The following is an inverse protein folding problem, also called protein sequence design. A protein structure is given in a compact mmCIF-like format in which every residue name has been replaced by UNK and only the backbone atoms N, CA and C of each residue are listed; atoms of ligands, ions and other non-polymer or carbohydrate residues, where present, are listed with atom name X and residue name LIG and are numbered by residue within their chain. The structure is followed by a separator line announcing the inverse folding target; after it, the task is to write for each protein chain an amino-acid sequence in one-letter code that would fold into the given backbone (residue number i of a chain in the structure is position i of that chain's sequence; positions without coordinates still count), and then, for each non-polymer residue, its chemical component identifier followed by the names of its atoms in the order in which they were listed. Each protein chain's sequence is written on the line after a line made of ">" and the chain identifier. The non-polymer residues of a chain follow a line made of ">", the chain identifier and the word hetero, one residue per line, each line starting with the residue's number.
data_IF_106237559901
#
_entry.id   IF_106237559901
#
_cell.length_a   1.000
_cell.length_b   1.000
_cell.length_c   1.000
_cell.angle_alpha   90.00
_cell.angle_beta   90.00
_cell.angle_gamma   90.00
#
_symmetry.space_group_name_H-M   'P 1'
#
loop_
_entity.id
_entity.type
_entity.pdbx_description
1 polymer ?
#
# COMPACT_ATOMS: atom_id res chain seq x y z
N UNK A 1 -8.60 44.35 -3.95
CA UNK A 1 -9.07 45.71 -5.49
C UNK A 1 -7.90 46.49 -5.00
N UNK A 2 -8.01 47.19 -6.64
CA UNK A 2 -6.84 47.92 -7.31
C UNK A 2 -5.57 47.01 -8.23
N UNK A 3 -6.06 46.74 -9.42
CA UNK A 3 -5.09 46.68 -10.41
C UNK A 3 -3.83 47.80 -10.48
N UNK A 4 -2.76 47.25 -10.51
CA UNK A 4 -1.69 48.26 -11.80
C UNK A 4 -1.20 47.11 -12.85
N UNK A 5 -1.01 47.84 -14.02
CA UNK A 5 -0.59 47.57 -15.23
C UNK A 5 1.13 48.22 -15.04
N UNK A 6 1.88 47.88 -15.61
CA UNK A 6 3.07 48.45 -16.00
C UNK A 6 3.61 47.86 -17.33
N UNK A 7 4.44 48.76 -18.16
CA UNK A 7 4.80 47.95 -19.72
C UNK A 7 6.16 47.58 -19.35
N UNK A 8 6.77 46.78 -20.64
CA UNK A 8 7.41 46.09 -21.26
C UNK A 8 8.16 47.25 -21.98
N UNK A 9 8.84 48.49 -22.05
CA UNK A 9 9.53 48.70 -23.61
C UNK A 9 11.08 47.98 -23.05
N UNK A 10 11.33 47.96 -24.84
CA UNK A 10 12.33 47.45 -25.39
C UNK A 10 13.52 48.49 -25.88
N UNK A 11 14.71 47.67 -25.19
CA UNK A 11 16.26 48.50 -26.21
C UNK A 11 16.84 47.35 -26.27
N UNK A 12 17.57 47.83 -26.96
CA UNK A 12 18.53 46.82 -28.06
C UNK A 12 20.01 47.76 -27.89
N UNK A 13 20.86 47.24 -27.93
CA UNK A 13 21.96 47.71 -28.09
C UNK A 13 22.72 46.89 -29.33
N UNK A 14 23.09 47.44 -30.03
CA UNK A 14 23.94 47.66 -31.24
C UNK A 14 25.16 46.69 -31.64
N UNK A 15 25.08 46.20 -32.99
CA UNK A 15 25.94 45.08 -33.64
C UNK A 15 27.14 45.75 -33.98
N UNK A 16 28.49 45.24 -33.33
CA UNK A 16 29.93 45.37 -33.74
C UNK A 16 30.21 44.51 -35.40
N UNK A 17 30.45 45.22 -36.13
CA UNK A 17 31.22 44.22 -37.51
C UNK A 17 32.61 43.70 -37.27
N UNK A 18 32.70 42.07 -37.57
CA UNK A 18 33.91 41.73 -37.78
C UNK A 18 34.10 41.19 -39.36
N UNK A 19 34.84 41.68 -40.49
CA UNK A 19 35.41 41.11 -41.79
C UNK A 19 35.88 39.91 -41.54
N UNK A 20 35.27 38.70 -42.22
CA UNK A 20 35.64 37.53 -42.66
C UNK A 20 35.95 37.28 -43.55
N UNK A 21 37.32 36.75 -44.30
CA UNK A 21 37.92 36.94 -45.94
C UNK A 21 37.20 35.45 -46.42
N UNK A 22 36.96 35.75 -47.73
CA UNK A 22 36.91 34.65 -48.22
C UNK A 22 37.86 33.25 -48.33
N UNK A 23 37.48 32.24 -48.03
CA UNK A 23 38.03 31.06 -48.25
C UNK A 23 37.62 30.53 -49.47
N UNK A 24 37.97 29.90 -50.59
CA UNK A 24 37.83 29.16 -51.37
C UNK A 24 37.49 28.08 -51.31
N UNK A 25 36.11 27.27 -51.40
CA UNK A 25 35.05 26.05 -51.34
C UNK A 25 36.17 25.24 -52.53
N UNK A 26 36.80 24.07 -51.73
CA UNK A 26 37.17 22.98 -52.50
C UNK A 26 36.39 21.83 -52.51
N UNK A 27 35.31 21.46 -53.39
CA UNK A 27 34.27 20.28 -53.43
C UNK A 27 34.97 19.15 -53.72
N UNK A 28 35.11 18.32 -52.10
CA UNK A 28 35.65 16.93 -52.12
C UNK A 28 34.35 16.13 -52.30
N UNK A 29 34.17 15.11 -53.15
CA UNK A 29 33.24 14.45 -53.26
C UNK A 29 33.75 12.65 -52.25
N UNK A 30 33.07 13.45 -51.42
CA UNK A 30 33.05 12.04 -49.94
C UNK A 30 31.91 11.10 -50.46
N UNK A 31 32.27 9.68 -50.38
CA UNK A 31 31.08 8.37 -50.93
C UNK A 31 30.14 8.31 -49.80
N UNK A 32 28.61 8.41 -49.39
CA UNK A 32 27.52 7.31 -49.21
C UNK A 32 28.27 6.74 -48.05
N UNK A 33 29.08 6.37 -47.53
CA UNK A 33 29.19 5.45 -46.23
C UNK A 33 27.82 4.87 -45.66
N UNK A 34 27.46 3.52 -45.27
CA UNK A 34 25.75 3.42 -44.96
C UNK A 34 26.39 3.73 -43.08
N UNK A 35 25.68 4.77 -42.89
CA UNK A 35 25.19 4.64 -41.23
C UNK A 35 24.69 3.43 -40.96
N UNK A 36 25.41 2.86 -39.98
CA UNK A 36 25.17 1.90 -39.00
C UNK A 36 24.16 2.08 -38.35
N UNK A 37 23.07 1.50 -38.35
CA UNK A 37 22.04 1.64 -37.40
C UNK A 37 22.35 2.25 -35.64
N UNK A 38 22.13 3.17 -35.39
CA UNK A 38 22.53 3.46 -33.75
C UNK A 38 22.29 2.27 -32.82
N UNK A 39 23.18 1.42 -32.27
CA UNK A 39 23.03 0.30 -31.39
C UNK A 39 21.86 0.61 -30.22
N UNK A 40 21.30 -0.67 -30.50
CA UNK A 40 19.91 -0.82 -29.82
C UNK A 40 20.58 -0.51 -28.46
N UNK A 41 19.81 0.56 -27.60
CA UNK A 41 20.28 0.62 -25.91
C UNK A 41 19.64 -0.45 -25.49
N UNK A 42 20.22 -1.78 -25.31
CA UNK A 42 19.94 -2.64 -24.57
C UNK A 42 19.36 -2.05 -23.36
N UNK A 43 18.26 -2.16 -22.94
CA UNK A 43 17.12 -2.13 -21.70
C UNK A 43 17.58 -3.07 -21.05
N UNK A 44 17.90 -2.48 -19.77
CA UNK A 44 18.48 -3.83 -19.24
C UNK A 44 16.85 -4.69 -18.64
N UNK A 45 17.51 -5.85 -18.60
CA UNK A 45 16.28 -6.90 -18.72
C UNK A 45 15.16 -6.85 -17.30
N UNK A 46 14.20 -6.64 -18.17
CA UNK A 46 12.95 -6.42 -16.68
C UNK A 46 12.54 -7.54 -16.10
N UNK A 47 13.68 -7.58 -14.57
CA UNK A 47 13.19 -8.87 -14.86
C UNK A 47 11.83 -9.36 -13.94
N UNK A 48 11.35 -10.17 -14.67
CA UNK A 48 10.12 -10.62 -14.10
C UNK A 48 10.07 -11.55 -12.90
N UNK A 49 9.20 -10.58 -11.81
CA UNK A 49 9.24 -11.43 -10.45
C UNK A 49 7.90 -12.55 -10.91
N UNK A 50 8.77 -13.31 -10.16
CA UNK A 50 7.66 -14.94 -9.98
C UNK A 50 7.22 -15.17 -8.82
N UNK A 51 5.88 -14.84 -8.72
CA UNK A 51 5.39 -15.10 -7.60
C UNK A 51 4.41 -16.40 -7.46
N UNK A 52 4.88 -17.53 -6.40
CA UNK A 52 3.72 -18.71 -6.59
C UNK A 52 2.40 -18.39 -5.72
N UNK A 53 1.34 -19.46 -6.54
CA UNK A 53 0.32 -19.29 -5.93
C UNK A 53 0.30 -18.84 -5.05
N UNK A 54 -0.61 -18.23 -3.97
CA UNK A 54 -1.06 -17.35 -2.78
C UNK A 54 -2.46 -17.83 -2.19
N UNK A 55 -2.66 -18.68 -1.27
CA UNK A 55 -3.62 -18.44 -0.66
C UNK A 55 -4.27 -17.46 0.27
N UNK A 56 -5.43 -17.82 0.66
CA UNK A 56 -6.08 -16.48 1.18
C UNK A 56 -5.21 -16.16 2.49
N UNK A 57 -5.07 -14.87 2.99
CA UNK A 57 -3.93 -14.13 4.13
C UNK A 57 -4.94 -15.19 5.37
N UNK A 58 -3.64 -15.52 5.89
CA UNK A 58 -3.81 -15.60 7.56
C UNK A 58 -3.67 -14.25 7.81
N UNK A 59 -4.31 -13.87 9.41
CA UNK A 59 -4.22 -12.97 10.63
C UNK A 59 -3.93 -12.97 11.49
N UNK A 60 -3.30 -12.59 12.34
CA UNK A 60 -3.00 -12.59 13.99
C UNK A 60 -3.63 -11.70 14.87
N UNK A 61 -4.12 -12.03 15.49
CA UNK A 61 -5.35 -11.40 16.62
C UNK A 61 -4.17 -10.16 17.19
N UNK A 62 -5.16 -9.27 17.27
CA UNK A 62 -4.01 -7.80 18.13
C UNK A 62 -3.09 -7.65 17.02
N UNK A 63 -2.38 -7.60 15.65
CA UNK A 63 -1.72 -7.36 14.76
C UNK A 63 -2.31 -5.85 14.11
N UNK A 64 -1.82 -4.81 14.43
CA UNK A 64 -1.98 -3.28 13.60
C UNK A 64 -1.45 -3.26 12.39
N UNK A 65 -1.90 -2.61 11.92
CA UNK A 65 -1.50 -2.45 10.18
C UNK A 65 -1.41 -0.64 10.58
N UNK A 66 0.03 0.24 10.43
CA UNK A 66 -0.12 1.59 10.12
C UNK A 66 0.13 1.79 8.97
N UNK A 67 -0.62 3.22 8.36
CA UNK A 67 -0.67 3.75 7.11
C UNK A 67 0.03 4.99 6.95
N UNK A 68 0.10 5.61 5.88
CA UNK A 68 1.03 6.86 5.51
C UNK A 68 -0.20 7.85 6.14
N UNK A 69 -1.61 7.80 5.33
CA UNK A 69 -2.33 8.56 5.88
C UNK A 69 -2.82 8.97 7.30
N UNK A 70 -1.87 8.42 8.06
CA UNK A 70 -1.86 8.10 9.59
C UNK A 70 -3.11 7.14 10.56
N UNK A 71 -3.85 6.50 9.11
CA UNK A 71 -4.94 5.03 9.42
C UNK A 71 -4.40 4.78 10.03
N UNK A 72 -4.72 3.52 11.24
CA UNK A 72 -4.65 1.94 11.03
C UNK A 72 -5.55 1.09 11.64
N UNK A 73 -5.44 0.00 10.93
CA UNK A 73 -6.22 -1.07 11.41
C UNK A 73 -5.90 -2.41 11.84
N UNK A 74 -6.63 -2.66 13.14
CA UNK A 74 -5.95 -3.65 14.11
C UNK A 74 -7.29 -4.93 13.96
N UNK A 75 -6.84 -6.38 13.91
CA UNK A 75 -7.04 -7.07 13.82
C UNK A 75 -7.89 -7.35 15.31
N UNK A 76 -9.17 -7.72 15.72
CA UNK A 76 -9.39 -7.82 17.18
C UNK A 76 -9.86 -9.66 17.52
N UNK A 77 -10.55 -9.72 15.74
CA UNK A 77 -10.70 -11.08 15.76
C UNK A 77 -9.93 -12.05 14.17
N UNK A 78 -10.76 -13.34 14.55
CA UNK A 78 -10.29 -13.87 13.08
C UNK A 78 -10.25 -15.14 12.98
N UNK A 79 -10.95 -16.06 12.44
CA UNK A 79 -10.93 -17.48 11.72
C UNK A 79 -10.81 -17.21 10.60
N UNK A 80 -10.82 -18.96 9.96
CA UNK A 80 -10.81 -19.27 8.32
C UNK A 80 -11.72 -18.50 7.13
N UNK A 81 -13.05 -18.11 7.94
CA UNK A 81 -14.11 -17.42 7.24
C UNK A 81 -14.22 -15.51 7.09
N UNK A 82 -13.30 -15.36 8.64
CA UNK A 82 -13.72 -14.00 8.91
C UNK A 82 -13.02 -13.04 9.61
N UNK A 83 -12.53 -11.99 9.75
CA UNK A 83 -11.53 -10.90 10.05
C UNK A 83 -12.23 -9.59 11.14
N UNK A 84 -12.57 -9.34 11.78
CA UNK A 84 -12.84 -8.56 12.58
C UNK A 84 -11.99 -6.91 12.79
N UNK A 85 -12.04 -6.01 12.02
CA UNK A 85 -11.00 -4.55 12.27
C UNK A 85 -11.67 -3.98 13.66
N UNK A 86 -11.01 -3.11 13.93
CA UNK A 86 -10.99 -1.98 14.63
C UNK A 86 -10.17 -0.79 14.00
N UNK A 87 -10.59 0.39 13.38
CA UNK A 87 -10.07 1.16 12.75
C UNK A 87 -9.77 2.55 13.35
N UNK A 88 -8.97 3.16 13.17
CA UNK A 88 -8.65 4.62 13.99
C UNK A 88 -9.98 5.31 13.92
N UNK A 89 -10.65 5.16 13.18
CA UNK A 89 -11.57 5.85 13.61
C UNK A 89 -12.55 5.36 14.46
N UNK A 90 -12.40 4.24 15.50
CA UNK A 90 -13.13 3.38 16.24
C UNK A 90 -14.41 2.69 15.25
N UNK A 91 -14.31 2.50 14.41
CA UNK A 91 -14.99 1.36 13.54
C UNK A 91 -14.79 0.07 13.55
N UNK A 92 -16.17 -0.52 13.61
CA UNK A 92 -15.97 -2.17 13.92
C UNK A 92 -16.35 -2.43 12.60
N UNK A 93 -15.45 -3.48 11.81
CA UNK A 93 -15.78 -3.68 10.85
C UNK A 93 -15.52 -5.92 10.49
N UNK A 94 -16.33 -5.97 10.28
CA UNK A 94 -16.64 -7.87 10.00
C UNK A 94 -16.20 -7.53 8.38
N UNK A 95 -15.22 -8.72 8.06
CA UNK A 95 -14.47 -8.83 6.67
C UNK A 95 -14.63 -10.15 6.16
N UNK A 96 -14.55 -10.78 5.08
CA UNK A 96 -13.28 -12.06 4.78
C UNK A 96 -12.18 -11.82 4.48
N UNK A 97 -11.17 -12.86 5.36
CA UNK A 97 -10.10 -13.02 4.65
C UNK A 97 -9.94 -12.61 2.82
N UNK A 98 -10.53 -12.65 2.19
CA UNK A 98 -10.59 -12.35 0.86
C UNK A 98 -10.93 -10.78 0.46
N UNK A 99 -9.92 -9.98 1.07
CA UNK A 99 -10.22 -8.49 0.92
C UNK A 99 -10.79 -7.49 -0.32
N UNK A 100 -11.08 -8.61 -1.71
CA UNK A 100 -11.36 -8.26 -2.53
C UNK A 100 -13.04 -7.88 -2.19
N UNK A 101 -13.40 -8.10 -1.23
CA UNK A 101 -14.79 -8.29 -0.77
C UNK A 101 -14.43 -7.00 0.24
N UNK A 102 -15.33 -6.32 -0.03
CA UNK A 102 -15.43 -5.05 0.71
C UNK A 102 -16.34 -5.36 2.43
N UNK A 103 -15.90 -4.78 3.63
CA UNK A 103 -16.57 -5.74 5.08
C UNK A 103 -18.01 -5.87 5.09
N UNK A 104 -18.13 -6.74 5.28
CA UNK A 104 -19.78 -7.58 5.21
C UNK A 104 -20.43 -7.03 6.20
N UNK A 105 -19.98 -6.18 7.11
CA UNK A 105 -20.41 -5.79 8.14
C UNK A 105 -19.75 -4.24 8.47
N UNK A 106 -20.19 -3.26 8.72
CA UNK A 106 -19.47 -2.19 10.15
C UNK A 106 -20.48 -1.11 10.80
N UNK A 107 -19.72 -1.01 11.68
CA UNK A 107 -20.83 -0.13 12.56
C UNK A 107 -19.41 1.35 13.02
N UNK A 108 -19.99 1.90 13.33
CA UNK A 108 -19.78 3.44 13.91
C UNK A 108 -21.09 3.61 15.21
N UNK A 109 -20.72 4.77 15.86
CA UNK A 109 -21.37 4.99 16.93
C UNK A 109 -22.32 5.37 16.09
N UNK A 110 -23.03 6.05 14.93
CA UNK A 110 -24.02 6.58 14.52
C UNK A 110 -25.27 5.47 13.99
N UNK A 111 -24.36 4.31 12.85
CA UNK A 111 -24.83 4.05 12.07
C UNK A 111 -24.27 2.72 12.10
N UNK A 112 -25.20 1.94 11.14
CA UNK A 112 -24.13 0.25 10.87
C UNK A 112 -24.59 0.25 9.33
N UNK A 113 -24.12 -0.78 8.70
CA UNK A 113 -24.16 -1.28 7.46
C UNK A 113 -23.98 -2.79 7.20
N UNK A 114 -24.65 -3.21 6.48
CA UNK A 114 -24.66 -4.63 5.65
C UNK A 114 -24.00 -4.61 4.34
N UNK A 115 -23.84 -5.42 3.86
CA UNK A 115 -23.45 -6.13 2.42
C UNK A 115 -23.85 -7.63 2.67
N UNK A 116 -24.31 -8.05 1.13
CA UNK A 116 -24.39 -9.36 0.93
C UNK A 116 -23.60 -9.64 -0.17
N UNK A 117 -23.04 -10.59 -0.47
CA UNK A 117 -22.17 -10.45 -1.95
C UNK A 117 -22.91 -12.08 -2.50
N UNK A 118 -23.22 -12.40 -3.16
CA UNK A 118 -23.70 -13.45 -4.70
C UNK A 118 -22.93 -13.60 -5.54
N UNK A 119 -22.41 -14.83 -6.59
CA UNK A 119 -21.83 -14.44 -7.63
C UNK A 119 -22.67 -14.57 -8.52
N UNK A 120 -21.80 -13.87 -9.49
CA UNK A 120 -22.86 -13.14 -10.65
C UNK A 120 -23.04 -14.52 -11.51
N UNK A 121 -24.29 -14.90 -11.88
CA UNK A 121 -24.54 -15.93 -12.63
C UNK A 121 -24.69 -15.49 -13.85
N UNK A 122 -23.82 -15.50 -15.05
CA UNK A 122 -24.07 -15.88 -16.51
C UNK A 122 -24.77 -17.40 -17.02
N UNK A 123 -25.58 -17.20 -18.18
CA UNK A 123 -25.69 -18.08 -19.21
C UNK A 123 -24.61 -18.90 -19.38
N UNK A 124 -24.04 -20.34 -18.85
CA UNK A 124 -22.90 -20.76 -19.76
C UNK A 124 -21.43 -20.55 -18.61
N UNK A 125 -21.66 -19.49 -17.49
CA UNK A 125 -20.51 -18.99 -16.75
C UNK A 125 -20.36 -19.91 -15.73
N UNK A 126 -19.09 -20.98 -15.76
CA UNK A 126 -18.77 -21.00 -14.24
C UNK A 126 -18.01 -20.27 -13.44
N UNK A 127 -18.73 -18.77 -13.05
CA UNK A 127 -18.05 -17.51 -12.43
C UNK A 127 -17.02 -18.22 -11.00
N UNK A 128 -16.21 -18.07 -11.31
CA UNK A 128 -15.20 -18.54 -9.84
C UNK A 128 -15.87 -17.02 -8.59
N UNK A 129 -16.20 -17.45 -7.65
CA UNK A 129 -16.59 -16.42 -6.38
C UNK A 129 -15.19 -15.63 -5.59
N UNK A 130 -13.67 -15.50 -6.39
CA UNK A 130 -13.04 -15.32 -6.05
C UNK A 130 -11.39 -15.14 -6.91
N UNK A 131 -11.02 -14.90 -6.79
CA UNK A 131 -9.44 -14.35 -7.30
C UNK A 131 -8.49 -15.12 -6.79
N UNK A 132 -8.99 -15.55 -5.55
CA UNK A 132 -8.06 -17.09 -4.81
C UNK A 132 -8.32 -18.16 -5.33
N UNK A 133 -7.02 -19.01 -5.47
CA UNK A 133 -5.37 -18.93 -5.31
C UNK A 133 -5.10 -17.56 -6.56
N UNK A 134 -3.98 -16.52 -5.46
CA UNK A 134 -4.17 -15.84 -6.62
C UNK A 134 -2.95 -16.53 -8.06
N UNK A 135 -3.38 -15.80 -8.98
CA UNK A 135 -2.41 -16.15 -10.11
C UNK A 135 -2.80 -14.77 -11.70
N UNK A 136 -1.87 -14.34 -12.00
CA UNK A 136 -2.12 -13.45 -13.11
C UNK A 136 -3.39 -13.77 -14.15
N UNK A 137 -4.33 -13.26 -14.35
CA UNK A 137 -5.11 -13.27 -15.31
C UNK A 137 -6.46 -13.95 -14.54
N UNK A 138 -6.32 -14.53 -13.42
CA UNK A 138 -7.33 -14.45 -12.25
C UNK A 138 -8.49 -13.24 -12.74
N UNK A 139 -9.72 -13.75 -12.66
CA UNK A 139 -10.67 -12.46 -12.26
C UNK A 139 -11.97 -13.42 -11.50
N UNK A 140 -12.93 -12.55 -11.23
CA UNK A 140 -13.95 -12.69 -10.15
C UNK A 140 -15.32 -11.97 -10.81
N UNK A 141 -16.03 -12.03 -10.46
CA UNK A 141 -17.32 -11.59 -10.98
C UNK A 141 -18.30 -11.51 -9.59
N UNK A 142 -18.50 -10.51 -9.05
CA UNK A 142 -19.62 -10.78 -7.61
C UNK A 142 -21.21 -9.73 -7.75
N UNK A 143 -22.24 -9.52 -7.26
CA UNK A 143 -23.04 -8.45 -7.41
C UNK A 143 -23.13 -8.67 -5.92
N UNK A 144 -23.17 -7.32 -4.85
CA UNK A 144 -22.77 -6.89 -4.23
C UNK A 144 -24.41 -5.65 -3.99
N UNK A 145 -25.38 -6.47 -2.81
CA UNK A 145 -26.59 -5.49 -1.72
C UNK A 145 -25.94 -5.04 -1.07
N UNK A 146 -26.61 -3.92 -0.65
CA UNK A 146 -26.08 -3.16 0.56
C UNK A 146 -27.71 -2.54 1.26
N UNK A 147 -27.13 -2.82 2.22
CA UNK A 147 -27.71 -1.78 3.48
C UNK A 147 -27.60 -0.76 4.58
N UNK A 148 -27.89 -0.39 4.76
CA UNK A 148 -27.23 0.66 5.44
C UNK A 148 -28.48 1.75 6.35
N UNK A 149 -28.26 2.62 7.33
CA UNK A 149 -28.63 3.53 8.34
C UNK A 149 -28.53 3.62 9.25
N UNK A 150 -29.53 4.53 10.21
CA UNK A 150 -29.54 4.53 11.64
C UNK A 150 -30.50 3.58 12.03
N UNK A 151 -30.85 3.33 12.99
CA UNK A 151 -31.20 1.75 13.41
C UNK A 151 -32.55 2.74 13.61
N UNK A 152 -33.64 2.00 13.39
CA UNK A 152 -35.09 2.54 14.17
C UNK A 152 -35.54 4.04 13.15
N UNK A 153 -34.41 4.39 12.19
CA UNK A 153 -34.75 6.22 11.99
C UNK A 153 -35.27 5.94 10.28
N UNK A 154 -33.99 5.33 9.71
CA UNK A 154 -34.22 5.23 8.39
C UNK A 154 -33.00 4.16 7.66
N UNK A 155 -33.59 3.47 6.85
CA UNK A 155 -32.84 2.41 5.85
C UNK A 155 -32.37 2.69 4.50
N UNK A 156 -31.34 3.09 3.76
CA UNK A 156 -30.63 2.88 2.45
C UNK A 156 -30.46 1.61 2.02
N UNK A 157 -30.57 1.48 1.04
CA UNK A 157 -30.29 0.33 -0.09
C UNK A 157 -29.55 1.04 -1.39
N UNK A 158 -28.08 -0.01 -1.96
CA UNK A 158 -27.92 -0.01 -3.09
C UNK A 158 -27.52 -1.64 -3.68
N UNK A 159 -27.71 -1.11 -5.05
CA UNK A 159 -26.91 -2.68 -5.87
C UNK A 159 -25.42 -2.19 -6.61
N UNK A 160 -24.97 -2.90 -6.74
CA UNK A 160 -23.71 -2.43 -6.80
C UNK A 160 -22.76 -4.36 -7.90
N UNK A 161 -22.22 -3.98 -8.91
CA UNK A 161 -21.76 -5.31 -9.45
C UNK A 161 -20.52 -4.95 -9.40
N UNK A 162 -19.33 -5.99 -8.99
CA UNK A 162 -17.68 -5.98 -8.88
C UNK A 162 -16.83 -6.96 -9.97
N UNK A 163 -16.06 -6.25 -10.95
CA UNK A 163 -15.12 -7.17 -10.81
C UNK A 163 -13.76 -7.03 -10.86
N UNK A 164 -12.89 -8.38 -10.52
CA UNK A 164 -11.71 -8.11 -10.05
C UNK A 164 -11.03 -8.82 -10.80
N UNK A 165 -9.69 -8.70 -10.39
CA UNK A 165 -8.66 -8.94 -11.44
C UNK A 165 -7.18 -8.97 -10.86
N UNK A 166 -6.50 -10.17 -10.93
CA UNK A 166 -4.89 -10.02 -10.86
C UNK A 166 -4.47 -9.90 -12.15
N UNK A 167 -3.75 -8.71 -12.03
CA UNK A 167 -3.67 -8.27 -13.13
C UNK A 167 -1.92 -8.46 -13.53
N UNK A 168 -0.89 -8.17 -12.77
CA UNK A 168 0.88 -8.44 -12.85
C UNK A 168 1.12 -8.92 -11.35
N UNK A 169 2.40 -9.40 -11.46
CA UNK A 169 3.32 -9.11 -10.10
C UNK A 169 4.41 -8.02 -10.16
N UNK A 170 4.79 -7.31 -9.34
CA UNK A 170 5.39 -6.04 -9.19
C UNK A 170 6.46 -5.83 -7.34
N UNK A 171 7.10 -5.62 -8.11
CA UNK A 171 7.93 -4.91 -6.59
C UNK A 171 7.83 -3.34 -6.30
N UNK A 172 7.03 -3.51 -5.11
CA UNK A 172 6.31 -1.81 -4.52
C UNK A 172 7.11 -1.48 -3.52
N UNK A 173 7.55 -0.24 -3.23
CA UNK A 173 8.41 0.19 -2.22
C UNK A 173 7.59 1.32 -1.64
N UNK A 174 7.28 0.90 -0.27
CA UNK A 174 7.02 2.04 0.39
C UNK A 174 7.07 2.14 1.92
N UNK A 175 6.65 3.07 2.82
CA UNK A 175 7.70 3.39 4.08
C UNK A 175 8.16 2.19 4.64
N UNK A 176 7.58 1.02 4.66
CA UNK A 176 7.83 0.21 6.21
C UNK A 176 8.47 -1.01 4.90
N UNK A 177 8.83 -1.05 3.55
CA UNK A 177 9.44 -2.03 3.06
C UNK A 177 10.09 -1.97 1.51
N UNK A 178 10.42 -2.78 0.90
CA UNK A 178 10.16 -3.06 -0.71
C UNK A 178 9.93 -4.83 -0.19
N UNK A 179 8.41 -4.71 -1.24
CA UNK A 179 7.97 -6.35 -1.28
C UNK A 179 8.00 -6.80 -2.66
N UNK A 180 8.27 -7.47 -2.73
CA UNK A 180 7.17 -8.27 -4.15
C UNK A 180 5.62 -8.70 -3.64
N UNK A 181 5.16 -8.20 -4.81
CA UNK A 181 3.55 -8.09 -4.80
C UNK A 181 3.06 -8.23 -5.92
N UNK A 182 1.65 -8.90 -5.80
CA UNK A 182 0.14 -9.15 -6.65
C UNK A 182 -0.53 -7.66 -6.70
N UNK A 183 -0.87 -7.17 -8.07
CA UNK A 183 -1.38 -6.05 -8.46
C UNK A 183 -2.45 -7.07 -8.63
N UNK A 184 -3.43 -6.30 -7.92
CA UNK A 184 -5.36 -6.49 -7.69
C UNK A 184 -6.00 -5.38 -8.16
N UNK A 185 -7.00 -5.19 -9.28
CA UNK A 185 -7.78 -3.91 -9.06
C UNK A 185 -9.29 -4.62 -9.18
N UNK A 186 -10.01 -4.32 -8.21
CA UNK A 186 -11.29 -4.69 -8.14
C UNK A 186 -12.03 -3.28 -8.79
N UNK A 187 -12.84 -3.06 -9.79
CA UNK A 187 -13.96 -2.03 -10.17
C UNK A 187 -14.85 -2.41 -10.03
N UNK A 188 -15.62 -1.39 -9.28
CA UNK A 188 -17.30 -1.42 -9.05
C UNK A 188 -18.15 -0.62 -9.89
N UNK A 189 -19.60 -1.10 -10.52
CA UNK A 189 -19.89 -0.44 -11.13
C UNK A 189 -21.88 -0.28 -10.28
N UNK A 190 -22.91 0.57 -10.91
CA UNK A 190 -23.57 0.58 -10.73
C UNK A 190 -24.29 -0.43 -11.35
N UNK A 191 -25.56 -0.83 -10.50
CA UNK A 191 -26.44 -1.91 -11.54
C UNK A 191 -27.29 -1.29 -12.63
N UNK A 192 -27.05 -1.72 -13.99
CA UNK A 192 -27.59 -1.15 -15.30
C UNK A 192 -28.86 -0.24 -14.99
N UNK A 193 -28.36 1.20 -15.24
CA UNK A 193 -29.51 2.27 -15.72
C UNK A 193 -30.17 1.87 -16.95
N UNK A 194 -31.54 2.85 -16.76
CA UNK A 194 -32.64 2.48 -17.52
C UNK A 194 -32.04 3.10 -19.09
N UNK A 195 -30.77 3.92 -19.03
CA UNK A 195 -30.42 3.88 -20.49
C UNK A 195 -29.10 3.01 -20.94
N UNK A 196 -28.67 1.53 -19.94
CA UNK A 196 -28.52 0.26 -20.52
C UNK A 196 -27.06 0.47 -20.74
N UNK A 197 -26.55 1.29 -19.91
CA UNK A 197 -24.98 1.55 -19.54
C UNK A 197 -24.74 1.37 -17.56
N UNK A 198 -24.40 0.33 -17.71
CA UNK A 198 -23.40 0.37 -16.11
C UNK A 198 -21.77 0.92 -16.23
N UNK A 199 -22.26 2.27 -15.03
CA UNK A 199 -20.85 3.26 -15.09
C UNK A 199 -20.39 2.94 -13.92
N UNK A 200 -19.05 2.74 -13.98
CA UNK A 200 -17.88 2.63 -13.09
C UNK A 200 -17.70 3.52 -12.20
N UNK A 201 -17.89 3.61 -11.02
CA UNK A 201 -18.03 4.12 -9.91
C UNK A 201 -17.06 4.59 -9.16
N UNK A 202 -16.02 3.26 -8.68
CA UNK A 202 -15.29 3.08 -7.54
C UNK A 202 -14.28 2.20 -8.02
N UNK A 203 -12.70 2.48 -8.30
CA UNK A 203 -12.02 1.64 -8.75
C UNK A 203 -10.89 0.94 -7.13
N UNK A 204 -10.62 0.39 -6.95
CA UNK A 204 -9.83 -0.39 -5.76
C UNK A 204 -8.85 -0.93 -6.80
N UNK A 205 -7.04 -0.47 -6.06
CA UNK A 205 -6.13 -1.15 -6.15
C UNK A 205 -5.55 -1.62 -5.07
N UNK A 206 -4.85 -2.92 -5.06
CA UNK A 206 -4.60 -3.46 -3.77
C UNK A 206 -2.76 -4.19 -4.39
N UNK A 207 -1.42 -3.66 -3.86
CA UNK A 207 -0.98 -4.40 -4.04
C UNK A 207 -0.51 -5.56 -2.97
N UNK A 208 -0.91 -6.60 -3.05
CA UNK A 208 -0.63 -7.59 -2.16
C UNK A 208 0.62 -8.47 -1.88
N UNK A 209 1.28 -8.18 -1.06
CA UNK A 209 2.54 -8.99 -0.27
C UNK A 209 2.17 -10.06 0.08
N UNK A 210 2.77 -11.14 -0.35
CA UNK A 210 2.08 -12.84 0.61
C UNK A 210 3.43 -13.07 1.88
N UNK A 211 4.32 -12.51 1.58
CA UNK A 211 5.57 -12.40 2.79
C UNK A 211 4.97 -12.19 3.72
N UNK A 212 3.97 -11.15 4.24
CA UNK A 212 3.26 -10.47 5.09
C UNK A 212 1.89 -10.84 5.22
N UNK A 213 1.17 -11.11 4.27
CA UNK A 213 -0.09 -11.69 4.24
C UNK A 213 -1.14 -10.59 4.34
N UNK A 214 -0.44 -9.57 3.94
CA UNK A 214 -0.90 -8.41 3.72
C UNK A 214 -0.73 -7.23 2.55
N UNK A 215 -1.66 -6.24 2.13
CA UNK A 215 -1.59 -5.45 0.98
C UNK A 215 -0.52 -4.01 1.51
N UNK A 216 0.42 -3.83 0.84
CA UNK A 216 1.52 -2.83 1.52
C UNK A 216 0.93 -1.25 0.67
N UNK A 217 -0.09 -1.92 -0.60
CA UNK A 217 -0.09 -0.31 -1.09
C UNK A 217 -1.78 -0.54 -1.27
N UNK A 218 -2.43 0.78 -0.81
CA UNK A 218 -3.69 0.30 -1.44
C UNK A 218 -4.28 1.48 -2.35
N UNK A 219 -4.41 1.93 -3.28
CA UNK A 219 -4.97 3.02 -4.20
C UNK A 219 -6.70 2.71 -3.88
N UNK A 220 -7.40 4.01 -4.15
CA UNK A 220 -8.74 3.96 -4.66
C UNK A 220 -8.99 5.17 -4.92
N UNK A 221 -9.93 4.47 -6.42
CA UNK A 221 -9.75 6.06 -7.35
C UNK A 221 -12.01 5.99 -7.21
N UNK A 222 -12.30 7.23 -7.46
CA UNK A 222 -13.59 7.29 -7.39
C UNK A 222 -13.84 8.18 -8.51
N UNK A 223 -14.86 8.13 -9.48
CA UNK A 223 -15.38 8.62 -10.86
C UNK A 223 -15.87 9.84 -10.50
N UNK A 224 -16.45 10.53 -9.34
CA UNK A 224 -16.64 11.66 -8.87
C UNK A 224 -15.47 12.71 -8.05
N UNK A 225 -16.03 13.53 -8.33
CA UNK A 225 -14.54 14.83 -7.72
C UNK A 225 -14.27 14.66 -6.04
N UNK A 226 -14.29 13.27 -5.75
CA UNK A 226 -13.96 12.46 -4.23
C UNK A 226 -12.67 12.44 -4.25
N UNK A 227 -12.23 13.20 -3.01
CA UNK A 227 -10.61 12.20 -2.94
C UNK A 227 -10.41 11.36 -3.29
N UNK A 228 -8.84 10.78 -3.46
CA UNK A 228 -8.06 9.68 -4.08
C UNK A 228 -8.17 8.87 -2.73
N UNK A 229 -8.24 8.12 -2.30
CA UNK A 229 -7.24 7.41 -1.02
C UNK A 229 -5.85 6.79 -1.85
N UNK A 230 -4.97 7.14 -0.92
CA UNK A 230 -3.89 6.44 -0.94
C UNK A 230 -3.28 6.26 -0.06
N UNK A 231 -2.77 4.56 0.56
CA UNK A 231 -1.71 4.16 1.81
C UNK A 231 -1.22 3.09 1.51
N UNK A 232 -0.19 3.70 1.77
CA UNK A 232 1.11 2.81 2.13
C UNK A 232 1.38 2.41 3.47
N UNK A 233 1.69 1.20 3.34
CA UNK A 233 2.34 0.39 5.18
C UNK A 233 3.57 0.99 5.30
N UNK A 234 3.20 1.39 6.54
CA UNK A 234 4.29 2.44 7.08
C UNK A 234 4.98 1.43 8.36
N UNK A 235 4.16 0.34 9.01
CA UNK A 235 4.24 -0.42 10.26
C UNK A 235 3.60 -1.46 10.23
N UNK A 236 3.99 -2.89 10.58
CA UNK A 236 3.05 -3.91 11.33
C UNK A 236 3.59 -4.04 12.50
N UNK A 237 2.47 -3.56 13.69
CA UNK A 237 2.80 -3.92 15.26
C UNK A 237 2.15 -5.05 15.56
N UNK A 238 3.08 -6.31 16.26
CA UNK A 238 2.06 -6.78 16.82
C UNK A 238 1.67 -6.76 18.15
N UNK A 239 0.62 -7.22 19.06
CA UNK A 239 0.54 -6.98 20.03
C UNK A 239 0.84 -8.19 20.94
N UNK A 240 2.07 -7.88 21.72
CA UNK A 240 2.57 -8.29 22.22
C UNK A 240 1.70 -9.21 23.48
N UNK A 241 0.74 -8.08 24.40
CA UNK A 241 0.19 -9.69 25.01
C UNK A 241 -0.31 -10.15 25.07
N UNK A 242 -1.57 -9.86 23.54
CA UNK A 242 -2.15 -11.41 22.56
C UNK A 242 -1.41 -12.41 22.43
N UNK A 243 -0.42 -11.82 22.28
CA UNK A 243 0.77 -13.32 22.09
C UNK A 243 1.63 -13.68 23.28
N UNK A 244 1.08 -13.90 24.33
CA UNK A 244 1.20 -14.20 25.85
C UNK A 244 2.00 -13.96 26.38
N UNK A 245 3.19 -12.61 25.40
CA UNK A 245 3.96 -12.12 26.13
C UNK A 245 3.47 -11.27 28.31
N UNK A 246 3.95 -11.61 28.67
CA UNK A 246 3.96 -10.85 30.30
C UNK A 246 4.73 -9.53 30.04
N UNK A 247 4.20 -8.36 30.78
CA UNK A 247 4.40 -7.10 31.34
C UNK A 247 5.92 -6.95 31.23
N UNK A 248 6.63 -7.53 31.91
CA UNK A 248 8.17 -7.24 32.13
C UNK A 248 8.96 -7.94 30.93
N UNK A 249 8.54 -8.66 29.87
CA UNK A 249 9.04 -8.79 28.86
C UNK A 249 8.52 -7.72 27.97
N UNK A 250 7.37 -7.73 27.95
CA UNK A 250 7.19 -6.44 26.93
C UNK A 250 7.90 -5.19 27.54
N UNK A 251 8.12 -5.02 28.23
CA UNK A 251 9.39 -3.43 28.67
C UNK A 251 10.49 -3.68 28.42
N UNK A 252 11.43 -4.88 28.59
CA UNK A 252 12.29 -5.20 28.20
C UNK A 252 12.31 -4.98 26.40
N UNK A 253 11.55 -5.74 25.71
CA UNK A 253 11.18 -5.40 24.38
C UNK A 253 10.99 -3.91 23.78
N UNK A 254 10.41 -3.00 24.65
CA UNK A 254 10.34 -1.70 24.16
C UNK A 254 11.84 -1.25 24.52
N UNK A 255 12.41 -1.27 25.48
CA UNK A 255 13.69 -0.31 25.67
C UNK A 255 15.22 -1.06 24.55
N UNK A 256 14.57 -2.73 24.39
CA UNK A 256 15.49 -3.19 23.61
C UNK A 256 15.23 -2.08 22.32
N UNK A 257 14.16 -1.87 21.58
CA UNK A 257 13.16 -0.83 20.56
C UNK A 257 13.87 0.00 20.75
N UNK A 258 14.19 0.94 21.50
CA UNK A 258 14.87 2.68 22.11
C UNK A 258 16.06 2.29 21.69
N UNK A 259 16.80 1.36 22.69
CA UNK A 259 18.25 1.44 22.26
C UNK A 259 18.95 1.20 21.16
N UNK A 260 18.22 0.01 20.13
CA UNK A 260 19.07 -0.27 18.72
C UNK A 260 18.57 0.73 17.58
N UNK A 261 17.36 1.16 18.05
CA UNK A 261 17.10 2.14 16.92
C UNK A 261 18.01 3.88 17.35
N UNK A 262 18.56 4.12 19.01
CA UNK A 262 19.35 4.92 18.96
C UNK A 262 20.44 4.73 18.70
N UNK A 263 21.43 3.42 19.01
CA UNK A 263 22.59 3.43 18.45
C UNK A 263 22.85 2.53 17.70
N UNK A 264 22.66 1.33 17.34
CA UNK A 264 23.04 0.98 16.22
C UNK A 264 23.00 1.31 14.79
N UNK A 265 23.63 0.70 14.06
CA UNK A 265 24.15 1.46 12.41
C UNK A 265 22.95 0.88 11.52
N UNK A 266 22.74 0.94 10.39
CA UNK A 266 22.37 0.28 9.63
C UNK A 266 22.44 -0.97 9.03
N UNK A 267 21.76 -1.78 8.89
CA UNK A 267 22.62 -3.23 8.72
C UNK A 267 22.42 -3.72 10.07
N UNK A 268 23.06 -3.22 11.23
CA UNK A 268 23.79 -4.00 12.37
C UNK A 268 22.45 -4.93 13.29
N UNK A 269 22.11 -5.79 13.29
CA UNK A 269 21.17 -6.51 14.14
C UNK A 269 21.75 -6.78 15.22
N UNK A 270 20.68 -6.60 16.59
CA UNK A 270 21.02 -6.14 17.91
C UNK A 270 19.45 -7.00 18.05
N UNK A 271 19.98 -8.23 19.16
CA UNK A 271 18.88 -9.17 19.83
C UNK A 271 18.87 -9.07 21.09
N UNK A 272 17.51 -8.96 21.85
CA UNK A 272 17.08 -9.50 23.16
C UNK A 272 16.63 -10.72 23.36
N UNK A 273 16.66 -11.12 24.28
CA UNK A 273 16.43 -12.78 24.74
C UNK A 273 15.74 -12.74 26.47
N UNK A 274 14.47 -12.83 26.77
CA UNK A 274 14.61 -13.55 27.93
C UNK A 274 14.71 -15.44 27.54
N UNK A 275 15.93 -15.47 28.44
CA UNK A 275 16.13 -17.20 28.23
C UNK A 275 14.54 -18.21 29.11
N UNK A 276 14.57 -17.40 30.22
CA UNK A 276 13.39 -18.40 31.06
C UNK A 276 12.18 -18.84 30.49
N UNK A 277 11.78 -17.74 29.44
CA UNK A 277 10.53 -17.80 28.51
C UNK A 277 10.86 -17.84 27.44
N UNK A 278 11.92 -18.15 26.62
CA UNK A 278 12.55 -19.07 25.60
C UNK A 278 11.99 -17.58 24.06
N UNK A 279 12.43 -16.11 24.61
CA UNK A 279 11.23 -15.47 23.74
C UNK A 279 12.67 -14.67 23.14
N UNK A 280 12.52 -14.09 21.97
CA UNK A 280 14.02 -13.43 21.50
C UNK A 280 13.19 -12.45 20.59
N UNK A 281 13.46 -11.58 20.73
CA UNK A 281 13.35 -10.28 19.75
C UNK A 281 14.44 -9.56 18.94
N UNK A 282 14.74 -9.98 17.75
CA UNK A 282 15.72 -9.44 16.97
C UNK A 282 15.26 -8.22 16.40
N UNK A 283 16.23 -6.68 16.03
CA UNK A 283 16.20 -6.23 15.10
C UNK A 283 17.06 -5.28 14.55
N UNK A 284 16.43 -5.11 13.32
CA UNK A 284 18.10 -4.90 12.25
C UNK A 284 17.30 -3.02 11.67
N UNK A 285 18.11 -2.06 12.30
CA UNK A 285 17.77 -0.82 11.26
C UNK A 285 18.05 -0.68 9.96
N UNK A 286 17.41 -0.38 8.92
CA UNK A 286 17.79 -1.11 7.52
C UNK A 286 18.26 0.43 6.72
N UNK A 287 17.65 1.30 6.97
CA UNK A 287 17.71 2.94 6.54
C UNK A 287 17.48 3.94 7.44
N UNK A 288 18.51 4.83 7.44
CA UNK A 288 17.85 5.94 8.31
C UNK A 288 17.74 7.32 7.23
N UNK A 289 16.88 8.08 7.13
CA UNK A 289 16.29 9.07 6.63
C UNK A 289 16.13 10.41 7.60
N UNK A 290 15.65 11.59 6.40
CA UNK A 290 14.82 12.84 7.53
C UNK A 290 13.64 12.63 6.78
N UNK A 291 12.58 13.11 7.58
CA UNK A 291 11.40 13.49 7.18
C UNK A 291 11.51 15.20 6.14
N UNK A 292 10.60 16.10 5.36
CA UNK A 292 10.52 17.05 4.92
C UNK A 292 11.31 18.66 6.24
N UNK A 293 10.42 17.90 7.69
CA UNK A 293 10.35 18.76 8.81
C UNK A 293 11.93 18.55 9.69
N UNK A 294 12.48 17.67 8.77
CA UNK A 294 14.41 17.47 9.52
C UNK A 294 14.12 16.21 10.41
N UNK A 295 13.30 15.75 10.78
CA UNK A 295 12.91 14.42 12.00
C UNK A 295 13.44 13.71 11.30
N UNK A 296 14.21 13.33 12.35
CA UNK A 296 14.82 11.55 12.02
C UNK A 296 14.06 10.51 11.75
N UNK A 297 14.10 9.51 11.10
CA UNK A 297 13.56 8.14 11.07
C UNK A 297 14.39 6.94 10.21
N UNK A 298 13.91 5.74 11.34
CA UNK A 298 15.02 4.91 10.58
C UNK A 298 13.66 3.84 10.31
N UNK A 299 13.93 2.80 9.45
CA UNK A 299 13.41 1.50 8.87
C UNK A 299 13.70 0.65 9.07
N UNK A 300 13.06 -0.22 10.02
CA UNK A 300 13.20 -1.37 10.61
C UNK A 300 12.92 -2.68 10.10
N UNK A 301 14.10 -3.54 10.28
CA UNK A 301 12.68 -5.33 10.15
C UNK A 301 13.40 -5.60 11.80
N UNK A 302 11.97 -6.41 11.92
CA UNK A 302 12.30 -7.02 13.65
C UNK A 302 11.53 -8.51 13.56
N UNK A 303 12.30 -9.21 14.02
CA UNK A 303 11.90 -10.81 13.98
C UNK A 303 11.26 -11.25 15.59
N UNK A 304 10.11 -11.57 15.80
CA UNK A 304 10.14 -11.97 17.65
C UNK A 304 9.76 -13.42 16.77
N UNK A 305 10.58 -14.68 17.45
CA UNK A 305 10.84 -15.50 18.03
C UNK A 305 10.04 -15.93 19.83
N UNK A 306 9.10 -16.78 19.57
CA UNK A 306 8.75 -17.53 20.54
C UNK A 306 8.51 -18.77 21.41
N UNK A 307 9.49 -19.56 20.06
CA UNK A 307 9.54 -20.91 20.32
C UNK A 307 8.91 -21.73 19.34
N UNK A 308 7.40 -21.40 19.34
CA UNK A 308 6.69 -22.24 18.96
C UNK A 308 6.23 -21.75 17.36
N UNK A 309 6.15 -20.00 17.49
CA UNK A 309 6.46 -18.97 16.34
C UNK A 309 7.68 -18.41 16.12
N UNK A 310 7.45 -18.08 14.76
CA UNK A 310 8.60 -17.18 14.65
C UNK A 310 8.28 -15.99 13.23
N UNK A 311 7.95 -14.79 13.74
CA UNK A 311 7.28 -13.64 12.35
C UNK A 311 8.15 -12.39 12.62
N UNK A 312 8.48 -12.11 11.30
CA UNK A 312 9.07 -10.90 11.06
C UNK A 312 8.18 -9.71 10.78
N UNK A 313 8.08 -8.84 11.41
CA UNK A 313 7.17 -7.47 11.11
C UNK A 313 8.47 -6.23 10.54
N UNK A 314 7.77 -5.15 9.84
CA UNK A 314 8.71 -4.45 8.97
C UNK A 314 7.86 -2.80 9.09
N UNK A 315 8.67 -1.78 9.85
CA UNK A 315 8.23 -0.74 9.77
C UNK A 315 9.07 0.25 9.80
N UNK A 316 8.59 1.85 10.20
CA UNK A 316 9.41 2.77 10.28
C UNK A 316 9.21 3.43 11.77
N UNK A 317 10.40 4.37 12.10
CA UNK A 317 10.06 4.81 13.38
C UNK A 317 10.89 6.22 13.58
N UNK A 318 10.20 7.50 13.61
CA UNK A 318 10.48 8.60 13.90
C UNK A 318 11.07 9.10 15.36
N UNK A 319 12.17 9.55 15.21
CA UNK A 319 12.40 10.34 16.71
C UNK A 319 12.08 11.22 17.20
N UNK A 320 10.66 11.31 17.85
CA UNK A 320 10.31 13.09 18.27
C UNK A 320 11.26 13.75 19.61
N UNK A 321 10.97 15.26 20.03
CA UNK A 321 11.11 15.80 20.97
C UNK A 321 11.95 15.00 21.84
N UNK A 322 11.09 14.37 23.21
CA UNK A 322 11.47 13.74 23.49
C UNK A 322 12.44 12.76 23.58
N UNK A 323 13.81 12.62 21.51
CA UNK A 323 14.47 11.55 21.89
C UNK A 323 14.24 10.09 21.76
N UNK A 324 12.86 10.28 22.03
CA UNK A 324 11.95 8.75 21.94
C UNK A 324 11.76 8.36 20.23
N UNK A 325 11.59 7.05 19.94
CA UNK A 325 11.64 6.47 19.00
C UNK A 325 10.14 6.11 18.45
N UNK A 326 9.57 6.51 17.74
CA UNK A 326 7.80 6.13 17.44
C UNK A 326 7.14 6.05 16.12
N UNK A 327 5.95 4.93 16.14
CA UNK A 327 5.76 4.73 15.05
C UNK A 327 4.63 5.85 14.39
N UNK A 328 5.14 6.17 13.45
CA UNK A 328 4.68 7.97 13.09
C UNK A 328 2.55 7.20 13.00
N UNK A 329 2.05 8.04 13.54
CA UNK A 329 0.76 7.14 13.52
C UNK A 329 -0.23 8.66 13.96
N UNK A 330 -1.18 8.72 13.35
CA UNK A 330 -2.18 10.10 13.97
C UNK A 330 -3.02 10.10 14.98
#
# INVERSE_FOLDING_TARGET
>A
MVSIIRHLELTLPTSIGVAFPFILAVLAISGCAPMAPPTAHQYPPTTTIVLGRSTLPEHTVGTTFVYSDGSWEKVVETNPSFVIWETSRGERLLSSPDFTYRPARWENKNMKGYRFFTPTKYLYSTTQTSVWPLAVGNRTHFDEKSKWGIPGVYEKHAEATWKCSVDETERVQVPAGTFDTWKITCSRFNKMTRAGRAIRWEEKIFHYAPTIGHWVLFEQNYQAARPKVHKELVAILPSLSALGIDKNAIVGIKEHFQQTLGTAASGEMNRWTDENKQISFAMTPVATYRLADGTPCRRYEQRLDLGWQSKTYYGIACRGESGLWTIPRK
#
